data_IF_598004336704
#
_entry.id   IF_598004336704
#
_cell.length_a   1.000
_cell.length_b   1.000
_cell.length_c   1.000
_cell.angle_alpha   90.00
_cell.angle_beta   90.00
_cell.angle_gamma   90.00
#
_symmetry.space_group_name_H-M   'P 1'
#
loop_
_entity.id
_entity.type
_entity.pdbx_description
1 polymer ?
#
# COMPACT_ATOMS: atom_id res chain seq x y z
N UNK A 1 10.59 -6.88 -18.53
CA UNK A 1 10.05 -7.18 -17.86
C UNK A 1 9.00 -6.44 -17.42
N UNK A 2 8.44 -6.45 -17.10
CA UNK A 2 7.10 -5.49 -16.37
C UNK A 2 6.42 -6.62 -15.68
N UNK A 3 7.19 -7.91 -14.66
CA UNK A 3 6.03 -8.14 -13.91
C UNK A 3 5.62 -7.21 -12.99
N UNK A 4 4.47 -7.20 -12.78
CA UNK A 4 3.98 -6.44 -11.62
C UNK A 4 3.81 -7.32 -10.37
N UNK A 5 4.45 -7.18 -9.21
CA UNK A 5 4.15 -7.67 -7.95
C UNK A 5 3.26 -6.91 -7.30
N UNK A 6 3.20 -7.89 -6.28
CA UNK A 6 2.01 -7.19 -5.53
C UNK A 6 1.84 -5.68 -4.91
N UNK A 7 4.07 -5.67 -4.27
CA UNK A 7 4.89 -4.70 -3.77
C UNK A 7 4.62 -3.60 -4.89
N UNK A 8 5.05 -3.71 -6.28
CA UNK A 8 5.17 -2.55 -7.07
C UNK A 8 3.70 -2.17 -6.94
N UNK A 9 2.69 -2.94 -7.07
CA UNK A 9 0.93 -2.26 -7.29
C UNK A 9 0.77 -1.24 -6.39
N UNK A 10 1.26 -2.00 -4.49
CA UNK A 10 1.04 -1.17 -3.83
C UNK A 10 1.70 -0.37 -3.72
N UNK A 11 3.22 -0.03 -3.97
CA UNK A 11 3.45 1.37 -3.77
C UNK A 11 2.67 2.15 -5.06
N UNK A 12 2.61 1.71 -6.63
CA UNK A 12 2.19 3.33 -7.07
C UNK A 12 1.39 3.37 -6.64
N UNK A 13 0.50 2.29 -6.04
CA UNK A 13 -0.82 3.47 -5.61
C UNK A 13 -0.80 4.42 -4.38
N UNK A 14 -0.13 4.30 -3.45
CA UNK A 14 0.18 4.45 -2.62
C UNK A 14 1.28 6.33 -2.79
N UNK A 15 2.36 5.81 -3.85
CA UNK A 15 2.84 7.23 -4.10
C UNK A 15 2.01 7.71 -4.86
N UNK A 16 0.82 7.61 -5.85
CA UNK A 16 -0.14 8.23 -6.21
C UNK A 16 -1.29 9.12 -5.32
N UNK A 17 -1.26 8.32 -4.13
CA UNK A 17 -2.67 8.38 -2.70
C UNK A 17 -1.13 9.47 -2.06
N UNK A 18 -0.18 9.67 -1.77
CA UNK A 18 0.53 10.47 -1.24
C UNK A 18 0.61 11.81 -2.53
N UNK A 19 1.12 12.13 -3.61
CA UNK A 19 0.80 12.63 -4.29
C UNK A 19 -0.60 13.89 -4.12
N UNK A 20 -1.37 13.01 -4.30
CA UNK A 20 -2.79 13.70 -4.42
C UNK A 20 -3.02 13.98 -3.45
N UNK A 21 -2.68 13.82 -2.11
CA UNK A 21 -2.94 14.29 -0.69
C UNK A 21 -1.52 15.67 -0.44
N UNK A 22 -0.74 15.43 -0.62
CA UNK A 22 0.28 16.23 -0.65
C UNK A 22 0.92 16.04 0.51
N UNK A 23 0.82 14.68 0.79
CA UNK A 23 1.82 14.45 1.83
C UNK A 23 1.56 12.97 1.82
N UNK A 24 2.68 12.49 2.94
CA UNK A 24 3.08 11.10 3.07
C UNK A 24 2.14 10.07 4.07
N UNK A 25 1.20 11.02 4.52
CA UNK A 25 0.53 10.46 5.75
C UNK A 25 -0.79 10.71 4.97
N UNK A 26 -1.67 9.54 5.41
CA UNK A 26 -3.05 9.83 4.83
C UNK A 26 -4.30 8.52 5.09
N UNK A 27 -5.05 8.83 5.04
CA UNK A 27 -6.21 7.37 4.83
C UNK A 27 -6.57 7.12 3.79
N UNK A 28 -6.70 5.98 3.00
CA UNK A 28 -7.39 5.07 2.56
C UNK A 28 -8.93 4.97 2.34
N UNK A 29 -9.63 5.20 1.21
CA UNK A 29 -11.26 4.81 1.64
C UNK A 29 -11.41 3.45 1.27
N UNK A 30 -10.57 2.55 1.25
CA UNK A 30 -10.55 0.60 1.02
C UNK A 30 -9.97 0.28 2.44
N UNK A 31 -11.04 -0.31 2.63
CA UNK A 31 -10.74 -1.83 3.82
C UNK A 31 -9.54 -2.73 2.99
N UNK A 32 -9.00 -3.67 4.12
CA UNK A 32 -8.07 -4.40 3.35
C UNK A 32 -8.47 -4.99 1.86
N UNK A 33 -9.57 -6.06 1.68
CA UNK A 33 -10.31 -6.57 1.07
C UNK A 33 -10.65 -5.81 -0.30
N UNK A 34 -11.21 -4.11 -0.10
CA UNK A 34 -11.32 -3.73 -0.90
C UNK A 34 -10.03 -3.32 -1.82
N UNK A 35 -9.10 -2.88 -0.89
CA UNK A 35 -7.69 -2.77 -1.69
C UNK A 35 -7.08 -3.92 -2.79
N UNK A 36 -6.88 -4.83 -1.88
CA UNK A 36 -6.85 -6.20 -2.54
C UNK A 36 -7.46 -6.07 -3.99
N UNK A 37 -8.59 -6.17 -3.46
CA UNK A 37 -9.67 -5.91 -5.20
C UNK A 37 -9.13 -5.27 -6.18
N UNK A 38 -8.80 -3.93 -5.63
CA UNK A 38 -8.83 -2.69 -6.44
C UNK A 38 -7.56 -3.04 -6.81
N UNK A 39 -6.35 -3.41 -6.40
CA UNK A 39 -4.75 -4.36 -6.93
C UNK A 39 -4.93 -4.94 -7.94
N UNK A 40 -6.19 -6.19 -7.81
CA UNK A 40 -6.01 -7.34 -8.38
C UNK A 40 -4.94 -7.73 -7.82
N UNK A 41 -5.26 -8.43 -6.61
CA UNK A 41 -4.35 -9.24 -5.91
C UNK A 41 -5.16 -10.06 -5.29
N UNK A 42 -4.32 -10.76 -4.05
CA UNK A 42 -5.24 -11.47 -3.16
C UNK A 42 -4.91 -10.85 -1.83
N UNK A 43 -6.36 -11.00 -0.83
CA UNK A 43 -6.00 -10.21 0.58
C UNK A 43 -4.87 -11.14 1.57
N UNK A 44 -4.76 -12.11 1.19
CA UNK A 44 -3.52 -12.52 2.22
C UNK A 44 -2.18 -12.38 1.64
N UNK A 45 -1.68 -11.97 0.03
CA UNK A 45 -1.15 -11.70 -0.36
C UNK A 45 -0.58 -10.49 0.29
N UNK A 46 -1.77 -9.55 0.17
CA UNK A 46 -1.43 -8.17 0.30
C UNK A 46 -1.16 -7.98 1.37
N UNK A 47 -1.65 -8.58 2.57
CA UNK A 47 -1.30 -8.20 4.35
C UNK A 47 0.40 -8.76 4.28
N UNK A 48 0.60 -9.67 3.58
CA UNK A 48 2.10 -10.40 3.79
C UNK A 48 2.75 -8.97 3.33
N UNK A 49 2.46 -8.45 2.39
CA UNK A 49 3.77 -7.07 1.57
C UNK A 49 3.60 -6.65 2.40
N UNK A 50 2.50 -6.12 3.06
CA UNK A 50 2.41 -4.97 3.97
C UNK A 50 3.31 -5.00 5.48
N UNK A 51 3.04 -5.95 5.93
CA UNK A 51 3.85 -6.38 7.12
C UNK A 51 5.77 -6.63 6.48
N UNK A 52 6.38 -7.13 5.44
CA UNK A 52 7.28 -6.83 4.93
C UNK A 52 7.79 -5.48 4.74
N UNK A 53 6.83 -4.97 4.08
CA UNK A 53 6.80 -2.95 3.58
C UNK A 53 7.57 -2.44 5.20
N UNK A 54 6.73 -2.95 5.73
CA UNK A 54 6.60 -2.41 7.78
C UNK A 54 7.93 -2.64 7.95
N UNK A 55 8.31 -3.74 8.04
CA UNK A 55 9.62 -4.46 8.93
C UNK A 55 11.14 -3.67 8.10
N UNK A 56 10.54 -3.47 6.76
CA UNK A 56 11.44 -2.82 5.81
C UNK A 56 12.14 -1.40 6.34
N UNK A 57 10.89 -0.90 6.87
CA UNK A 57 11.28 0.74 7.10
C UNK A 57 10.44 1.36 5.88
N UNK A 58 9.68 0.98 4.88
CA UNK A 58 9.41 1.72 4.01
C UNK A 58 8.08 2.17 4.23
N UNK A 59 7.17 1.94 4.99
CA UNK A 59 5.76 2.37 5.67
C UNK A 59 5.78 1.63 6.39
N UNK A 60 4.59 2.37 6.98
CA UNK A 60 4.03 2.26 8.71
C UNK A 60 2.25 2.27 8.27
N UNK A 61 1.56 1.54 8.87
CA UNK A 61 -0.08 1.56 8.46
C UNK A 61 -0.91 0.73 10.02
N UNK A 62 -1.92 1.33 9.94
CA UNK A 62 -2.84 1.11 11.25
C UNK A 62 -4.58 1.29 10.39
N UNK A 63 -4.63 0.02 10.07
CA UNK A 63 -6.04 -0.15 9.65
C UNK A 63 -6.26 0.86 8.13
N UNK A 64 -6.58 1.61 7.96
CA UNK A 64 -6.51 2.11 6.41
C UNK A 64 -5.91 3.64 6.68
N UNK A 65 -5.07 3.55 7.87
CA UNK A 65 -4.13 5.14 7.83
C UNK A 65 -2.87 4.65 7.34
N UNK A 66 -2.32 5.61 6.45
CA UNK A 66 -0.97 5.07 5.81
C UNK A 66 0.08 6.05 5.88
N UNK A 67 1.51 5.77 6.62
CA UNK A 67 2.53 6.10 6.53
C UNK A 67 3.68 6.30 5.53
N UNK A 68 4.06 6.44 5.00
CA UNK A 68 4.89 6.37 3.55
C UNK A 68 6.58 7.04 4.29
N UNK A 69 7.56 6.46 4.53
CA UNK A 69 8.58 6.61 5.05
C UNK A 69 9.84 7.07 3.90
N UNK A 70 9.51 6.89 3.21
CA UNK A 70 10.45 7.32 2.01
C UNK A 70 10.15 8.64 1.25
#
# INVERSE_FOLDING_TARGET
MGQRTTRSKLMSYLSAEAQRFGKTEFDIPFSRQQLADYLGVERSGLSLELGKMRDEGLLDFHKSHFVLKV
#
